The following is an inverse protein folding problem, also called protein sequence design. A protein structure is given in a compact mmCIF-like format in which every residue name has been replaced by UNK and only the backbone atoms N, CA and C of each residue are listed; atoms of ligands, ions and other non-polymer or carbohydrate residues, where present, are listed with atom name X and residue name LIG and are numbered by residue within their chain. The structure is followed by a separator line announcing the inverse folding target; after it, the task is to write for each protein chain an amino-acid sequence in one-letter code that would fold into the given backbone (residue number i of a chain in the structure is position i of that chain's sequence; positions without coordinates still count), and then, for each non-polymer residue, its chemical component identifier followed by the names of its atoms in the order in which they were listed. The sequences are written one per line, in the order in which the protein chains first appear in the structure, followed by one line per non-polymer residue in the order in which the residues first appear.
data_IF_902240598113
#
_entry.id   IF_902240598113
#
_cell.length_a   1.000
_cell.length_b   1.000
_cell.length_c   1.000
_cell.angle_alpha   90.00
_cell.angle_beta   90.00
_cell.angle_gamma   90.00
#
_symmetry.space_group_name_H-M   'P 1'
#
loop_
_entity.id
_entity.type
_entity.pdbx_description
1 polymer ?
#
# COMPACT_ATOMS: atom_id res chain seq x y z
N UNK A 1 -5.82 7.79 -7.40
CA UNK A 1 -6.23 6.90 -7.65
C UNK A 1 -7.44 6.64 -8.53
N UNK A 2 -8.73 7.42 -7.82
CA UNK A 2 -9.86 6.95 -8.56
C UNK A 2 -10.34 7.73 -9.23
N UNK A 3 -9.68 8.86 -9.58
CA UNK A 3 -9.70 9.59 -10.65
C UNK A 3 -9.21 8.95 -12.03
N UNK A 4 -7.79 8.02 -12.07
CA UNK A 4 -7.44 7.44 -12.92
C UNK A 4 -8.54 6.30 -13.40
N UNK A 5 -8.66 5.40 -12.16
CA UNK A 5 -9.91 4.38 -12.46
C UNK A 5 -10.98 4.48 -13.31
N UNK A 6 -11.41 6.23 -12.95
CA UNK A 6 -12.75 6.58 -13.85
C UNK A 6 -12.33 6.79 -15.22
N UNK A 7 -10.83 6.52 -15.32
CA UNK A 7 -11.13 7.31 -17.16
C UNK A 7 -10.58 5.93 -17.64
N UNK A 8 -9.82 4.88 -16.58
CA UNK A 8 -9.93 3.56 -17.47
C UNK A 8 -11.19 2.75 -17.46
N UNK A 9 -11.94 2.87 -16.79
CA UNK A 9 -12.83 2.57 -16.82
C UNK A 9 -13.86 2.97 -17.78
N UNK A 10 -14.13 4.92 -18.15
CA UNK A 10 -14.51 5.03 -19.28
C UNK A 10 -14.04 4.53 -20.97
N UNK A 11 -12.56 4.54 -20.70
CA UNK A 11 -12.11 3.98 -22.34
C UNK A 11 -12.38 2.33 -22.25
N UNK A 12 -12.65 1.65 -20.71
CA UNK A 12 -12.69 -0.02 -21.23
C UNK A 12 -14.54 0.36 -21.69
N UNK A 13 -15.28 1.28 -21.27
CA UNK A 13 -16.65 1.10 -22.24
C UNK A 13 -16.74 1.60 -23.20
N UNK A 14 -15.84 2.48 -23.46
CA UNK A 14 -16.19 2.98 -25.24
C UNK A 14 -15.75 2.00 -26.20
N UNK A 15 -14.38 1.04 -25.42
CA UNK A 15 -13.49 -0.04 -26.54
C UNK A 15 -14.49 -1.57 -26.00
N UNK A 16 -15.53 -1.51 -25.29
CA UNK A 16 -16.17 -2.87 -24.92
C UNK A 16 -18.01 -2.73 -25.72
N UNK A 17 -17.85 -1.07 -26.05
CA UNK A 17 -18.91 -0.72 -27.18
C UNK A 17 -18.21 -0.89 -28.50
N UNK A 18 -17.26 -1.28 -29.11
CA UNK A 18 -17.19 -1.55 -30.52
C UNK A 18 -16.27 -0.11 -31.33
N UNK A 19 -15.26 0.73 -29.87
CA UNK A 19 -15.15 2.16 -30.93
C UNK A 19 -13.61 1.67 -31.47
N UNK A 20 -13.13 0.60 -31.01
CA UNK A 20 -12.11 -0.20 -31.42
C UNK A 20 -12.29 -1.46 -32.55
N UNK A 21 -13.99 -1.67 -32.85
CA UNK A 21 -14.05 -2.73 -33.29
C UNK A 21 -13.39 -3.07 -35.20
N UNK A 22 -13.31 -1.82 -35.59
CA UNK A 22 -12.76 -1.66 -37.05
C UNK A 22 -11.16 -1.78 -37.24
N UNK A 23 -10.70 -1.18 -36.19
CA UNK A 23 -9.08 -2.24 -36.05
C UNK A 23 -8.56 -3.39 -35.98
N UNK A 24 -8.87 -3.33 -34.86
CA UNK A 24 -8.79 -4.87 -33.94
C UNK A 24 -9.47 -5.81 -33.90
N UNK A 25 -10.87 -5.44 -34.61
CA UNK A 25 -11.75 -6.90 -34.52
C UNK A 25 -12.44 -7.23 -33.19
N UNK A 26 -13.31 -8.45 -32.66
CA UNK A 26 -13.62 -8.59 -31.75
C UNK A 26 -12.94 -9.08 -30.48
N UNK A 27 -11.57 -8.78 -30.38
CA UNK A 27 -10.77 -8.87 -29.49
C UNK A 27 -10.36 -7.87 -28.99
N UNK A 28 -11.04 -6.32 -29.48
CA UNK A 28 -11.07 -5.14 -28.73
C UNK A 28 -12.18 -5.34 -27.43
N UNK A 29 -13.90 -5.78 -27.89
CA UNK A 29 -14.32 -5.67 -27.41
C UNK A 29 -13.68 -6.58 -26.07
N UNK A 30 -13.83 -7.84 -26.20
CA UNK A 30 -13.28 -8.38 -25.42
C UNK A 30 -12.40 -7.80 -23.78
N UNK A 31 -11.21 -7.17 -24.37
CA UNK A 31 -10.02 -6.11 -24.29
C UNK A 31 -10.91 -5.30 -23.12
N UNK A 32 -11.67 -4.49 -23.66
CA UNK A 32 -12.67 -3.24 -23.24
C UNK A 32 -13.49 -4.09 -21.78
N UNK A 33 -14.10 -5.27 -22.13
CA UNK A 33 -14.92 -5.86 -20.85
C UNK A 33 -13.79 -6.33 -20.06
N UNK A 34 -12.57 -6.80 -20.12
CA UNK A 34 -11.27 -7.24 -18.91
C UNK A 34 -11.65 -6.16 -18.69
N UNK A 35 -11.11 -4.81 -18.94
CA UNK A 35 -10.54 -3.54 -18.66
C UNK A 35 -12.14 -2.75 -17.48
N UNK A 36 -13.04 -3.09 -17.96
CA UNK A 36 -13.89 -3.01 -16.78
C UNK A 36 -14.02 -2.98 -15.90
N UNK A 37 -14.07 -4.34 -15.65
CA UNK A 37 -13.73 -5.67 -14.63
C UNK A 37 -12.58 -5.37 -14.01
N UNK A 38 -12.16 -5.26 -14.40
CA UNK A 38 -10.11 -5.20 -13.34
C UNK A 38 -10.57 -4.05 -12.92
N UNK A 39 -10.47 -2.59 -13.63
CA UNK A 39 -10.41 -0.93 -13.06
C UNK A 39 -11.93 -1.02 -12.47
N UNK A 40 -13.29 -1.23 -12.90
CA UNK A 40 -14.54 -1.53 -12.27
C UNK A 40 -13.99 -1.84 -10.62
N UNK A 41 -13.45 -3.17 -10.52
CA UNK A 41 -13.28 -3.41 -9.43
C UNK A 41 -12.36 -2.66 -7.94
N UNK A 42 -11.51 -1.58 -8.97
CA UNK A 42 -10.44 -1.02 -7.87
C UNK A 42 -11.43 0.44 -7.25
N UNK A 43 -11.96 0.28 -8.45
CA UNK A 43 -12.84 2.08 -8.26
C UNK A 43 -13.84 1.23 -7.35
N UNK A 44 -14.94 0.54 -7.45
CA UNK A 44 -15.64 0.54 -6.02
C UNK A 44 -15.08 0.24 -4.55
N UNK A 45 -13.72 -0.66 -5.13
CA UNK A 45 -13.22 -0.43 -4.06
C UNK A 45 -12.66 0.68 -3.15
N UNK A 46 -12.11 1.51 -4.37
CA UNK A 46 -11.71 2.73 -3.69
C UNK A 46 -12.37 3.34 -3.06
N UNK A 47 -13.88 3.41 -3.42
CA UNK A 47 -15.02 4.43 -3.11
C UNK A 47 -15.24 3.62 -1.64
N UNK A 48 -15.06 2.20 -1.51
CA UNK A 48 -15.60 1.59 -0.27
C UNK A 48 -14.68 2.48 0.83
N UNK A 49 -13.55 2.35 0.40
CA UNK A 49 -12.67 2.93 1.15
C UNK A 49 -12.40 4.09 1.68
N UNK A 50 -12.85 4.84 0.48
CA UNK A 50 -13.24 6.30 1.33
C UNK A 50 -14.88 6.58 1.93
N UNK A 51 -15.70 5.81 2.10
CA UNK A 51 -16.73 6.06 2.59
C UNK A 51 -16.36 5.29 4.09
N UNK A 52 -15.75 4.03 4.05
CA UNK A 52 -15.28 2.97 5.62
C UNK A 52 -14.32 3.31 5.93
N UNK A 53 -12.86 3.94 5.52
CA UNK A 53 -12.10 3.95 5.77
C UNK A 53 -11.95 4.75 7.11
N UNK A 54 -12.10 4.50 8.64
CA UNK A 54 -11.97 5.87 9.61
C UNK A 54 -10.69 6.72 9.59
N UNK A 55 -10.97 7.95 9.25
CA UNK A 55 -9.64 8.72 9.86
C UNK A 55 -8.57 8.32 9.97
N UNK A 56 -7.50 8.17 9.27
CA UNK A 56 -6.14 8.11 10.28
C UNK A 56 -6.00 7.21 11.39
N UNK A 57 -5.47 6.03 11.81
CA UNK A 57 -4.53 5.91 12.67
C UNK A 57 -3.33 4.32 12.32
N UNK A 58 -2.43 5.33 12.28
CA UNK A 58 -0.86 4.16 12.52
C UNK A 58 -1.28 3.59 13.89
N UNK A 59 -1.39 2.61 14.44
CA UNK A 59 -1.91 2.57 16.20
C UNK A 59 -0.45 2.03 16.17
N UNK A 60 0.20 2.62 17.21
CA UNK A 60 1.35 2.23 17.67
C UNK A 60 1.28 1.37 19.66
N UNK A 61 1.52 -0.12 19.35
CA UNK A 61 1.26 -1.22 20.71
C UNK A 61 2.26 -1.59 20.91
N UNK A 62 2.44 -1.67 21.91
CA UNK A 62 3.41 -3.07 22.73
C UNK A 62 3.51 -4.06 22.24
N UNK A 63 2.79 -4.78 21.10
CA UNK A 63 2.82 -5.90 20.30
C UNK A 63 3.00 -5.72 18.77
N UNK A 64 3.05 -4.60 18.35
CA UNK A 64 3.41 -3.91 16.95
C UNK A 64 2.82 -2.66 16.60
N UNK A 65 2.94 -2.57 15.33
CA UNK A 65 2.63 -1.34 14.32
C UNK A 65 1.00 -1.96 13.55
N UNK A 66 -0.16 -1.13 13.86
CA UNK A 66 -1.27 -1.29 12.95
C UNK A 66 -1.41 -0.06 12.16
N UNK A 67 -0.84 -0.14 10.79
CA UNK A 67 -1.96 0.86 9.98
C UNK A 67 -3.42 0.35 9.49
N UNK A 68 -4.16 0.77 9.60
CA UNK A 68 -5.76 0.16 9.82
C UNK A 68 -5.60 0.54 8.33
N UNK A 69 -5.33 1.75 7.52
CA UNK A 69 -5.31 1.64 5.69
C UNK A 69 -4.94 0.38 5.29
N UNK A 70 -3.80 -0.06 5.67
CA UNK A 70 -3.37 -1.38 5.16
C UNK A 70 -4.36 -2.53 5.38
N UNK A 71 -4.47 -3.05 4.25
CA UNK A 71 -4.58 -4.57 4.14
C UNK A 71 -4.18 -5.93 5.15
N UNK A 72 -3.65 -5.00 6.18
CA UNK A 72 -3.03 -6.28 6.92
C UNK A 72 -3.09 -5.74 8.06
N UNK A 73 -3.23 -7.34 9.13
CA UNK A 73 -3.34 -6.87 10.82
C UNK A 73 -1.91 -6.41 11.04
N UNK A 74 -1.90 -6.93 12.70
CA UNK A 74 -0.51 -6.01 13.63
C UNK A 74 0.15 -6.62 12.68
N UNK A 75 1.40 -5.46 12.68
CA UNK A 75 2.58 -5.89 12.16
C UNK A 75 3.41 -6.36 13.41
N UNK A 76 4.14 -7.44 13.93
CA UNK A 76 4.93 -7.42 15.43
C UNK A 76 5.98 -7.04 15.44
N UNK A 77 6.65 -6.38 15.98
CA UNK A 77 7.77 -5.92 16.30
C UNK A 77 8.71 -6.61 15.64
N UNK A 78 9.01 -7.86 16.04
CA UNK A 78 9.88 -8.82 16.08
C UNK A 78 9.91 -9.06 14.59
N UNK A 79 9.21 -9.11 13.41
CA UNK A 79 8.69 -9.20 12.37
C UNK A 79 9.27 -8.28 11.32
N UNK A 80 9.62 -6.86 12.10
CA UNK A 80 10.58 -6.24 11.45
C UNK A 80 12.08 -6.03 11.15
N UNK A 81 12.12 -6.03 9.67
CA UNK A 81 13.99 -6.53 9.72
C UNK A 81 14.47 -5.29 9.79
N UNK A 82 13.80 -3.90 8.95
CA UNK A 82 14.30 -2.65 8.84
C UNK A 82 13.24 -1.75 8.42
N UNK A 83 13.40 -0.90 9.58
CA UNK A 83 13.13 0.69 8.36
C UNK A 83 13.95 1.40 7.51
N UNK A 84 13.26 2.34 7.01
CA UNK A 84 13.71 3.02 5.84
C UNK A 84 12.53 3.97 5.63
N UNK A 85 13.42 5.35 5.58
CA UNK A 85 12.58 6.26 4.71
C UNK A 85 12.79 6.64 2.77
N UNK A 86 11.68 6.99 2.40
CA UNK A 86 11.61 7.40 0.74
C UNK A 86 11.37 8.76 0.78
N UNK A 87 11.78 9.69 0.05
CA UNK A 87 11.22 11.06 -0.05
C UNK A 87 10.54 10.63 -1.47
N UNK A 88 9.75 11.03 -2.46
CA UNK A 88 9.23 11.16 -3.17
C UNK A 88 8.56 12.05 -3.85
N UNK A 89 8.44 12.66 -4.71
CA UNK A 89 7.90 14.05 -5.34
C UNK A 89 7.49 14.80 -3.97
N UNK A 90 8.25 14.88 -2.89
CA UNK A 90 7.77 15.84 -1.54
C UNK A 90 7.11 15.25 -0.95
N UNK A 91 6.85 13.91 -1.33
CA UNK A 91 6.09 13.14 0.16
C UNK A 91 6.88 12.15 0.78
N UNK A 92 6.74 11.79 1.81
CA UNK A 92 7.65 11.28 3.14
C UNK A 92 6.82 9.91 2.95
N UNK A 93 7.30 8.70 2.71
CA UNK A 93 6.95 7.61 3.13
C UNK A 93 7.75 6.31 4.04
N UNK A 94 7.08 5.92 4.91
CA UNK A 94 7.88 4.98 5.96
C UNK A 94 8.47 3.46 5.09
N UNK A 95 8.97 3.42 5.12
CA UNK A 95 9.29 1.87 4.61
C UNK A 95 9.55 0.91 5.79
N UNK A 96 8.12 -0.26 5.82
CA UNK A 96 9.40 -1.42 6.69
C UNK A 96 9.14 -2.64 5.74
N UNK A 97 10.23 -2.90 6.22
CA UNK A 97 10.77 -4.44 5.92
C UNK A 97 10.21 -5.61 6.73
N UNK A 98 9.40 -6.20 5.83
CA UNK A 98 8.99 -7.53 6.66
C UNK A 98 10.10 -9.03 6.49
N UNK A 99 10.09 -9.53 7.28
CA UNK A 99 10.82 -11.33 7.23
C UNK A 99 9.92 -11.80 6.69
N UNK A 100 10.38 -12.66 5.46
CA UNK A 100 9.92 -13.31 4.83
C UNK A 100 8.75 -14.61 5.16
N UNK A 101 9.07 -15.12 6.77
CA UNK A 101 8.24 -15.73 7.73
C UNK A 101 7.11 -14.66 8.49
N UNK A 102 7.85 -13.55 8.56
CA UNK A 102 6.45 -12.53 9.43
C UNK A 102 5.36 -12.10 8.34
N UNK A 103 5.65 -12.33 7.09
CA UNK A 103 4.70 -11.84 5.54
C UNK A 103 3.72 -13.57 5.76
N UNK A 104 4.29 -14.63 6.23
CA UNK A 104 3.41 -15.46 6.37
C UNK A 104 2.47 -15.49 7.06
N UNK A 105 2.56 -14.56 8.54
CA UNK A 105 2.36 -14.50 9.97
C UNK A 105 1.06 -13.51 10.01
N UNK A 106 1.54 -12.39 8.88
CA UNK A 106 0.26 -11.90 8.73
C UNK A 106 -0.96 -12.35 8.20
N UNK A 107 -1.88 -11.55 9.17
CA UNK A 107 -3.25 -11.48 8.81
C UNK A 107 -3.54 -10.82 7.65
N UNK A 108 -3.35 -11.46 6.48
CA UNK A 108 -3.63 -10.37 5.25
C UNK A 108 -4.83 -10.81 4.83
N UNK A 109 -5.65 -9.81 3.93
CA UNK A 109 -7.13 -9.95 3.77
C UNK A 109 -6.58 -10.70 2.23
N UNK A 110 -6.98 -10.48 0.81
CA UNK A 110 -6.62 -11.00 -0.05
C UNK A 110 -6.04 -9.62 -0.87
N UNK A 111 -6.21 -8.66 -0.50
CA UNK A 111 -6.03 -7.34 -1.36
C UNK A 111 -4.14 -7.53 -0.63
N UNK A 112 -4.17 -7.52 0.69
CA UNK A 112 -2.73 -7.08 0.88
C UNK A 112 -1.95 -8.32 0.76
N UNK A 113 -2.28 -9.98 0.16
CA UNK A 113 -1.52 -10.68 0.02
C UNK A 113 -1.40 -11.01 -1.37
N UNK A 114 -2.11 -9.80 -2.24
CA UNK A 114 -1.87 -9.69 -3.77
C UNK A 114 -0.60 -8.89 -4.05
N UNK A 115 -0.77 -8.04 -3.17
CA UNK A 115 0.05 -6.46 -2.85
C UNK A 115 1.49 -6.72 -3.02
N UNK A 116 1.86 -7.90 -1.18
CA UNK A 116 2.55 -8.33 -1.44
C UNK A 116 3.59 -9.32 -2.13
N UNK A 117 2.41 -10.14 -2.79
CA UNK A 117 2.94 -11.08 -3.41
C UNK A 117 3.73 -10.57 -5.14
N UNK A 118 3.13 -9.23 -5.54
CA UNK A 118 3.57 -8.64 -6.41
C UNK A 118 5.15 -8.04 -6.06
N UNK A 119 5.07 -7.42 -4.67
CA UNK A 119 6.02 -6.55 -4.22
C UNK A 119 7.28 -8.01 -4.16
N UNK A 120 7.14 -8.64 -3.48
CA UNK A 120 8.54 -10.15 -3.62
C UNK A 120 8.80 -10.22 -4.71
N UNK A 121 7.37 -10.58 -5.55
CA UNK A 121 8.29 -11.16 -7.15
C UNK A 121 8.95 -10.19 -7.80
N UNK A 122 9.09 -8.52 -7.23
CA UNK A 122 9.95 -7.62 -7.51
C UNK A 122 11.07 -7.24 -6.84
N UNK A 123 11.79 -8.05 -5.29
CA UNK A 123 12.80 -8.42 -4.73
C UNK A 123 12.67 -7.07 -3.79
N UNK A 124 11.28 -6.60 -3.44
CA UNK A 124 10.68 -5.67 -2.12
C UNK A 124 9.59 -6.34 -1.33
N UNK A 125 10.38 -6.65 -0.31
CA UNK A 125 9.48 -6.83 0.64
C UNK A 125 9.23 -6.06 2.17
N UNK A 126 9.12 -4.62 1.20
CA UNK A 126 8.72 -3.80 1.76
C UNK A 126 7.67 -3.04 1.87
N UNK A 127 6.90 -2.32 2.57
CA UNK A 127 5.22 -2.21 3.06
C UNK A 127 5.97 -0.83 2.60
N UNK A 128 5.42 0.10 1.77
CA UNK A 128 5.73 1.52 1.96
C UNK A 128 4.10 2.18 2.29
N UNK A 129 4.40 3.05 3.66
CA UNK A 129 3.32 3.55 4.23
C UNK A 129 3.36 5.28 4.06
N UNK A 130 2.60 5.58 3.20
CA UNK A 130 2.57 7.45 2.91
C UNK A 130 2.18 7.55 4.18
N UNK A 131 2.87 9.49 4.38
CA UNK A 131 2.51 9.55 5.49
C UNK A 131 2.01 10.85 5.42
N UNK A 132 1.22 11.39 4.29
CA UNK A 132 0.56 12.32 4.10
C UNK A 132 -0.72 12.22 4.44
N UNK A 133 -1.53 11.80 4.65
CA UNK A 133 -3.00 11.06 5.34
C UNK A 133 -2.99 11.43 6.71
N UNK A 134 -1.76 11.04 7.31
CA UNK A 134 -1.69 11.33 9.01
C UNK A 134 -1.44 13.01 9.27
N UNK A 135 -1.97 13.30 10.21
CA UNK A 135 -2.16 14.44 10.96
C UNK A 135 -1.02 14.61 11.90
N UNK A 136 -0.13 13.95 12.20
CA UNK A 136 1.25 14.28 12.43
C UNK A 136 2.76 14.08 12.16
N UNK A 137 3.47 15.09 11.78
CA UNK A 137 4.57 14.83 10.74
C UNK A 137 5.13 13.88 11.21
N UNK A 138 6.14 14.10 9.90
CA UNK A 138 6.46 12.43 9.68
C UNK A 138 7.53 12.53 10.84
N UNK A 139 8.61 13.58 10.76
CA UNK A 139 9.35 13.35 11.94
C UNK A 139 9.05 12.48 13.40
N UNK A 140 8.31 12.93 13.57
CA UNK A 140 7.15 12.52 15.28
C UNK A 140 6.81 11.36 15.08
N UNK A 141 6.25 10.86 13.94
CA UNK A 141 6.32 8.99 13.23
C UNK A 141 7.37 8.56 13.01
N UNK A 142 8.42 9.21 12.80
CA UNK A 142 9.83 8.21 12.54
C UNK A 142 10.01 8.35 13.77
N UNK A 143 10.01 9.21 14.90
CA UNK A 143 10.86 9.48 16.33
C UNK A 143 10.12 8.34 17.62
N UNK A 144 8.89 8.11 17.11
CA UNK A 144 7.99 7.24 18.04
C UNK A 144 8.22 5.59 17.36
N UNK A 145 8.09 5.76 16.21
CA UNK A 145 8.94 4.08 15.48
C UNK A 145 10.26 4.02 15.60
N UNK A 146 11.24 5.06 16.15
CA UNK A 146 12.71 4.37 16.77
C UNK A 146 12.15 3.73 18.39
N UNK A 147 11.63 5.10 18.72
CA UNK A 147 11.34 4.48 19.89
C UNK A 147 10.80 3.28 20.67
N UNK A 148 9.81 2.82 19.70
CA UNK A 148 9.59 1.61 19.88
C UNK A 148 10.10 0.73 19.59
N UNK A 149 11.10 0.62 18.05
CA UNK A 149 11.66 -0.21 18.00
C UNK A 149 13.35 -0.58 18.45
N UNK A 150 13.79 0.48 19.47
CA UNK A 150 15.15 0.51 20.38
C UNK A 150 14.06 -0.50 21.44
N UNK A 151 13.01 -0.21 22.10
CA UNK A 151 12.39 -1.43 22.91
C UNK A 151 12.10 -2.49 22.62
N UNK A 152 11.53 -3.09 21.79
CA UNK A 152 11.29 -4.23 21.20
C UNK A 152 11.58 -4.97 20.10
N UNK A 153 12.45 -4.52 19.10
CA UNK A 153 13.27 -5.35 17.81
C UNK A 153 14.60 -4.11 17.69
N UNK A 154 15.58 -3.77 18.66
CA UNK A 154 16.68 -2.60 18.09
C UNK A 154 17.56 -3.06 17.25
N UNK A 155 17.71 -4.44 16.64
CA UNK A 155 18.03 -4.90 15.51
C UNK A 155 17.36 -3.87 14.18
N UNK A 156 16.61 -3.61 13.88
CA UNK A 156 15.73 -3.33 12.82
C UNK A 156 15.29 -1.36 12.73
N UNK A 157 16.68 -1.02 14.22
CA UNK A 157 17.15 0.32 13.63
C UNK A 157 17.70 0.80 12.02
N UNK A 158 17.67 1.77 11.80
CA UNK A 158 18.14 2.20 10.56
C UNK A 158 19.62 2.41 11.12
N UNK A 159 20.51 2.11 10.29
CA UNK A 159 21.98 2.09 10.28
C UNK A 159 22.93 3.43 10.21
N UNK A 160 21.69 4.40 9.83
CA UNK A 160 21.90 5.78 9.70
C UNK A 160 20.47 6.69 10.10
N UNK A 161 20.34 7.73 11.29
CA UNK A 161 19.31 8.27 11.42
C UNK A 161 19.67 9.46 10.62
N UNK A 162 19.17 9.51 9.55
CA UNK A 162 19.29 10.71 8.70
C UNK A 162 18.52 12.00 9.14
N UNK A 163 19.34 12.61 9.63
CA UNK A 163 19.19 14.12 10.24
C UNK A 163 17.74 14.75 9.14
N UNK A 164 16.76 15.14 10.15
CA UNK A 164 15.91 16.24 8.69
C UNK A 164 16.31 16.72 8.67
N UNK A 165 16.37 17.07 7.11
CA UNK A 165 17.10 18.93 6.72
C UNK A 165 15.59 19.82 5.93
#
# INVERSE_FOLDING_TARGET
MIALNCVFCYLGFLIAQGWAYGTKGSISIVVGWLTLVVFGSFLILGVIRLVKTPKTTLVFSPVGVLDRRLSVGIIPWSNIEKISQKNYRGHEFLGLQITEEGIQQLDLNLQGRLSFWLNSVLGRNTVWISTYEFDAPFSELWERMCQFLQEHNPKALPDRINHFK
#
